data_IF_929303424111
#
_entry.id   IF_929303424111
#
_cell.length_a   1.000
_cell.length_b   1.000
_cell.length_c   1.000
_cell.angle_alpha   90.00
_cell.angle_beta   90.00
_cell.angle_gamma   90.00
#
_symmetry.space_group_name_H-M   'P 1'
#
loop_
_entity.id
_entity.type
_entity.pdbx_description
1 polymer ?
#
# COMPACT_ATOMS: atom_id res chain seq x y z
N UNK A 1 -28.24 5.44 -6.30
CA UNK A 1 -27.16 3.96 -6.88
C UNK A 1 -26.55 4.31 -8.12
N UNK A 2 -24.70 4.63 -7.82
CA UNK A 2 -24.47 4.93 -8.80
C UNK A 2 -23.28 3.60 -9.64
N UNK A 3 -22.96 3.50 -10.90
CA UNK A 3 -22.49 2.26 -11.76
C UNK A 3 -21.02 3.20 -11.66
N UNK A 4 -19.72 1.75 -11.44
CA UNK A 4 -18.41 2.02 -11.77
C UNK A 4 -18.04 1.15 -13.19
N UNK A 5 -17.84 1.57 -14.23
CA UNK A 5 -17.13 0.42 -15.26
C UNK A 5 -15.99 0.25 -14.67
N UNK A 6 -15.53 -0.76 -14.94
CA UNK A 6 -13.94 -1.17 -14.94
C UNK A 6 -13.82 -2.70 -15.53
N UNK A 7 -12.36 -2.75 -16.05
CA UNK A 7 -11.92 -3.68 -16.83
C UNK A 7 -11.86 -4.76 -15.73
N UNK A 8 -12.10 -5.94 -16.02
CA UNK A 8 -12.03 -7.23 -14.87
C UNK A 8 -11.32 -8.11 -15.48
N UNK A 9 -9.74 -7.99 -14.82
CA UNK A 9 -8.72 -9.32 -15.22
C UNK A 9 -8.53 -9.90 -13.46
N UNK A 10 -9.41 -11.14 -13.01
CA UNK A 10 -9.36 -11.81 -11.83
C UNK A 10 -8.76 -13.04 -12.19
N UNK A 11 -8.23 -13.77 -11.34
CA UNK A 11 -7.97 -15.11 -11.08
C UNK A 11 -8.38 -15.76 -9.91
N UNK A 12 -9.90 -15.67 -10.14
CA UNK A 12 -10.80 -16.33 -8.07
C UNK A 12 -11.69 -17.47 -8.45
N UNK A 13 -12.38 -18.06 -7.67
CA UNK A 13 -13.11 -18.79 -7.44
C UNK A 13 -14.33 -18.13 -8.54
N UNK A 14 -14.64 -18.87 -9.68
CA UNK A 14 -16.36 -18.28 -10.27
C UNK A 14 -16.29 -17.29 -11.15
N UNK A 15 -14.82 -16.57 -11.17
CA UNK A 15 -14.49 -15.86 -12.13
C UNK A 15 -14.16 -16.18 -13.39
N UNK A 16 -14.20 -15.49 -14.66
CA UNK A 16 -13.40 -16.17 -15.79
C UNK A 16 -12.04 -15.33 -15.85
N UNK A 17 -10.75 -16.01 -16.15
CA UNK A 17 -9.93 -14.97 -16.40
C UNK A 17 -10.44 -14.39 -18.12
N UNK A 18 -9.62 -13.10 -17.85
CA UNK A 18 -9.71 -12.35 -18.94
C UNK A 18 -10.35 -10.86 -18.76
N UNK A 19 -10.20 -9.87 -19.98
CA UNK A 19 -10.61 -8.76 -19.73
C UNK A 19 -12.49 -8.89 -20.41
N UNK A 20 -13.02 -8.33 -19.24
CA UNK A 20 -14.15 -8.08 -19.43
C UNK A 20 -14.44 -6.84 -18.64
N UNK A 21 -15.53 -6.07 -19.10
CA UNK A 21 -16.12 -4.63 -18.58
C UNK A 21 -17.30 -5.34 -17.73
N UNK A 22 -17.26 -4.35 -16.19
CA UNK A 22 -18.09 -4.94 -15.07
C UNK A 22 -18.79 -3.32 -14.71
N UNK A 23 -20.01 -3.71 -14.76
CA UNK A 23 -20.57 -2.41 -13.67
C UNK A 23 -20.64 -2.86 -12.84
N UNK A 24 -20.00 -2.28 -11.55
CA UNK A 24 -20.23 -2.51 -10.00
C UNK A 24 -21.12 -1.16 -9.63
N UNK A 25 -22.04 -1.80 -9.05
CA UNK A 25 -23.16 -0.72 -8.54
C UNK A 25 -22.63 -0.27 -7.20
N UNK A 26 -23.00 1.06 -6.58
CA UNK A 26 -22.24 1.64 -5.62
C UNK A 26 -23.34 2.58 -5.01
N UNK A 27 -23.96 2.07 -3.73
CA UNK A 27 -25.14 2.88 -2.77
C UNK A 27 -24.25 4.18 -3.13
N UNK A 28 -25.06 5.28 -2.77
CA UNK A 28 -25.47 6.62 -2.83
C UNK A 28 -24.36 6.98 -1.92
N UNK A 29 -24.99 6.25 -0.32
CA UNK A 29 -24.30 6.85 0.97
C UNK A 29 -23.03 6.14 0.76
N UNK A 30 -22.50 5.20 0.13
CA UNK A 30 -21.23 5.04 -0.15
C UNK A 30 -20.15 6.10 -0.92
N UNK A 31 -20.96 6.95 -2.07
CA UNK A 31 -20.14 8.03 -2.59
C UNK A 31 -19.65 8.75 -2.12
N UNK A 32 -18.60 9.71 -2.32
CA UNK A 32 -17.45 10.57 -1.36
C UNK A 32 -17.02 11.46 -3.11
N UNK A 33 -15.45 11.76 -2.09
CA UNK A 33 -15.23 12.17 -3.39
C UNK A 33 -13.96 11.50 -3.86
N UNK A 34 -13.55 11.43 -5.30
CA UNK A 34 -12.24 10.85 -6.17
C UNK A 34 -11.27 11.13 -4.92
N UNK A 35 -10.02 10.41 -5.38
CA UNK A 35 -8.93 10.71 -4.35
C UNK A 35 -8.76 10.52 -3.32
N UNK A 36 -7.50 10.83 -2.46
CA UNK A 36 -7.43 10.93 -0.96
C UNK A 36 -7.94 12.21 -0.46
N UNK A 37 -8.64 12.77 0.67
CA UNK A 37 -8.81 13.39 1.24
C UNK A 37 -7.13 14.03 1.58
N UNK A 38 -6.86 15.08 1.51
CA UNK A 38 -5.91 15.92 1.79
C UNK A 38 -5.93 17.17 1.85
N UNK A 39 -4.85 17.55 3.05
CA UNK A 39 -4.56 18.78 3.24
C UNK A 39 -3.40 19.34 2.55
N UNK A 40 -2.93 19.88 0.77
CA UNK A 40 -2.16 20.22 0.08
C UNK A 40 -1.09 20.98 1.10
N UNK A 41 -1.11 21.64 1.70
CA UNK A 41 0.28 22.22 2.30
C UNK A 41 1.24 21.35 3.26
N UNK A 42 0.41 20.13 3.88
CA UNK A 42 0.53 19.42 4.61
C UNK A 42 1.50 17.84 3.92
N UNK A 43 0.53 18.12 2.48
CA UNK A 43 1.19 16.57 1.76
C UNK A 43 2.87 16.83 1.59
N UNK A 44 4.01 17.74 1.97
CA UNK A 44 5.14 18.07 2.12
C UNK A 44 5.92 16.74 3.07
N UNK A 45 5.41 16.60 4.25
CA UNK A 45 5.43 15.88 5.26
C UNK A 45 5.46 14.63 4.83
N UNK A 46 5.08 13.67 3.69
CA UNK A 46 5.28 12.78 3.03
C UNK A 46 7.11 12.35 2.74
N UNK A 47 8.14 13.59 2.52
CA UNK A 47 9.25 13.69 1.82
C UNK A 47 9.88 12.99 3.55
N UNK A 48 9.88 11.32 3.75
CA UNK A 48 10.92 10.95 5.00
C UNK A 48 12.14 10.96 4.13
N UNK A 49 12.91 10.96 5.30
CA UNK A 49 14.64 10.95 5.41
C UNK A 49 14.73 8.89 4.32
N UNK A 50 13.81 8.27 4.30
CA UNK A 50 14.27 6.58 4.30
C UNK A 50 12.86 6.30 3.98
N UNK A 51 13.17 4.70 2.79
CA UNK A 51 12.08 4.14 2.77
C UNK A 51 12.09 3.09 4.39
N UNK A 52 11.01 3.07 4.58
CA UNK A 52 10.61 2.16 5.64
C UNK A 52 11.61 0.69 5.65
N UNK A 53 11.35 -0.27 4.65
CA UNK A 53 11.80 -1.23 4.29
C UNK A 53 13.77 -1.29 4.21
N UNK A 54 14.04 -0.43 3.40
CA UNK A 54 15.98 -0.42 3.74
C UNK A 54 16.36 -0.54 5.17
N UNK A 55 15.94 0.37 6.07
CA UNK A 55 16.20 0.34 7.21
C UNK A 55 16.23 -0.78 8.16
N UNK A 56 14.92 -1.53 8.19
CA UNK A 56 14.46 -2.47 8.91
C UNK A 56 15.37 -3.54 8.89
N UNK A 57 16.32 -3.99 7.85
CA UNK A 57 16.84 -5.19 7.71
C UNK A 57 18.22 -5.28 8.46
N UNK A 58 18.93 -3.74 8.04
CA UNK A 58 20.28 -3.63 8.64
C UNK A 58 20.11 -2.66 9.31
N UNK A 59 19.71 -1.82 10.29
CA UNK A 59 19.37 -1.21 11.22
C UNK A 59 18.40 -0.76 11.86
N UNK A 60 18.59 -1.57 12.88
CA UNK A 60 17.61 -1.68 13.48
C UNK A 60 17.37 -0.53 14.72
N UNK A 61 17.59 0.30 14.33
CA UNK A 61 17.42 1.93 14.80
C UNK A 61 15.70 2.05 15.45
N UNK A 62 14.82 1.12 14.61
CA UNK A 62 13.61 1.35 14.65
C UNK A 62 13.10 0.27 15.81
N UNK A 63 12.92 0.35 16.92
CA UNK A 63 12.52 -0.88 18.01
C UNK A 63 12.10 -1.69 17.64
N UNK A 64 10.91 -1.43 16.71
CA UNK A 64 9.80 -2.61 16.06
C UNK A 64 10.67 -3.10 15.22
N UNK A 65 11.62 -3.39 14.86
CA UNK A 65 12.31 -4.27 13.88
C UNK A 65 13.41 -4.89 15.50
N UNK A 66 14.18 -4.53 16.19
CA UNK A 66 14.61 -5.01 16.94
C UNK A 66 13.92 -5.87 17.84
N UNK A 67 12.46 -5.73 17.86
CA UNK A 67 11.78 -6.68 18.73
C UNK A 67 11.40 -7.97 17.72
N UNK A 68 11.67 -7.72 16.21
CA UNK A 68 10.61 -8.42 15.15
C UNK A 68 11.89 -9.53 15.07
N UNK A 69 11.62 -10.57 15.56
CA UNK A 69 12.58 -11.97 15.55
C UNK A 69 12.17 -12.51 14.28
N UNK A 70 12.67 -12.82 13.28
CA UNK A 70 11.92 -13.67 12.07
C UNK A 70 12.32 -15.10 12.68
N UNK A 71 11.36 -15.86 12.00
CA UNK A 71 11.51 -17.30 11.98
C UNK A 71 12.87 -17.74 11.15
N UNK A 72 13.61 -18.68 11.20
CA UNK A 72 14.23 -19.44 10.49
C UNK A 72 14.14 -19.28 9.14
N UNK A 73 12.86 -19.83 8.70
CA UNK A 73 12.38 -20.09 7.67
C UNK A 73 12.20 -18.68 7.14
N UNK A 74 11.24 -17.90 7.40
CA UNK A 74 10.23 -16.25 7.21
C UNK A 74 12.53 -15.74 6.56
N UNK A 75 13.62 -15.79 7.47
CA UNK A 75 14.69 -15.26 7.57
C UNK A 75 15.48 -16.13 6.30
N UNK A 76 15.42 -17.21 5.77
CA UNK A 76 15.82 -18.03 4.63
C UNK A 76 15.55 -17.34 3.52
N UNK A 77 14.23 -17.21 3.65
CA UNK A 77 13.72 -16.82 2.56
C UNK A 77 13.88 -15.58 2.08
N UNK A 78 13.50 -14.47 2.41
CA UNK A 78 13.90 -12.94 2.75
C UNK A 78 15.10 -13.25 2.43
N UNK A 79 16.45 -13.58 2.96
CA UNK A 79 17.54 -13.31 2.06
C UNK A 79 17.26 -14.36 1.06
N UNK A 80 16.93 -15.18 0.53
CA UNK A 80 17.11 -15.28 -0.97
C UNK A 80 15.81 -14.20 -1.84
N UNK A 81 15.18 -13.88 -1.15
CA UNK A 81 14.28 -12.75 -2.23
C UNK A 81 15.39 -11.41 -2.57
N UNK A 82 16.35 -11.16 -1.15
CA UNK A 82 16.83 -10.19 -1.32
C UNK A 82 18.26 -10.39 -2.58
N UNK A 83 18.72 -11.37 -2.41
CA UNK A 83 19.64 -11.70 -3.69
C UNK A 83 19.09 -11.64 -4.90
N UNK A 84 18.02 -12.33 -4.90
CA UNK A 84 17.65 -12.44 -6.28
C UNK A 84 17.02 -10.93 -6.82
N UNK A 85 16.46 -10.64 -6.11
CA UNK A 85 15.83 -9.07 -6.13
C UNK A 85 17.09 -8.15 -6.50
N UNK A 86 18.29 -7.74 -5.84
CA UNK A 86 19.65 -6.99 -6.12
C UNK A 86 19.65 -6.45 -7.34
N UNK A 87 20.11 -7.98 -8.73
CA UNK A 87 20.54 -7.61 -9.74
C UNK A 87 19.45 -6.45 -10.48
N UNK A 88 18.02 -6.55 -10.04
CA UNK A 88 17.16 -5.89 -10.55
C UNK A 88 16.88 -4.91 -10.26
N UNK A 89 17.31 -4.23 -8.97
CA UNK A 89 17.25 -2.99 -8.15
C UNK A 89 18.44 -2.03 -8.39
N UNK A 90 19.21 -2.71 -9.15
CA UNK A 90 20.77 -2.07 -9.45
C UNK A 90 20.56 -1.93 -10.94
N UNK A 91 19.49 -2.22 -11.48
CA UNK A 91 18.94 -2.37 -13.25
C UNK A 91 18.82 -0.69 -12.70
N UNK A 92 17.42 -1.01 -11.95
CA UNK A 92 16.86 0.31 -11.57
C UNK A 92 17.20 1.48 -11.26
N UNK A 93 18.05 1.52 -10.62
CA UNK A 93 18.73 2.42 -9.83
C UNK A 93 19.74 3.42 -11.03
N UNK A 94 19.79 3.10 -12.08
CA UNK A 94 20.96 3.69 -13.40
C UNK A 94 20.06 3.30 -14.04
N UNK A 95 18.36 3.46 -14.42
CA UNK A 95 17.56 3.47 -15.42
C UNK A 95 17.75 4.68 -16.04
N UNK A 96 17.37 5.85 -15.23
CA UNK A 96 16.95 6.83 -15.58
C UNK A 96 18.40 7.65 -16.47
N UNK A 97 19.63 6.82 -16.45
CA UNK A 97 20.59 7.03 -17.52
C UNK A 97 20.83 6.79 -18.46
N UNK A 98 19.46 5.84 -18.87
CA UNK A 98 19.91 5.07 -20.17
C UNK A 98 19.33 5.96 -21.06
N UNK A 99 20.01 5.86 -22.51
CA UNK A 99 19.31 6.30 -23.42
C UNK A 99 18.12 5.49 -23.88
N UNK A 100 17.10 6.55 -25.19
CA UNK A 100 16.16 5.57 -25.66
C UNK A 100 16.98 4.89 -26.77
N UNK A 101 16.49 3.84 -27.56
CA UNK A 101 16.78 3.09 -28.21
C UNK A 101 16.30 3.50 -30.01
N UNK A 102 14.69 3.71 -29.84
CA UNK A 102 14.62 3.99 -30.70
C UNK A 102 14.36 5.70 -31.16
N UNK A 103 13.60 6.00 -31.98
CA UNK A 103 13.03 7.15 -32.40
C UNK A 103 11.43 7.19 -31.93
N UNK A 104 10.97 8.39 -31.80
CA UNK A 104 9.63 8.68 -31.61
C UNK A 104 8.65 9.02 -32.57
N UNK A 105 7.52 8.13 -32.53
CA UNK A 105 6.53 8.41 -33.54
C UNK A 105 5.64 9.27 -33.22
N UNK A 106 5.50 10.33 -33.83
CA UNK A 106 4.83 11.11 -33.05
C UNK A 106 3.20 11.06 -33.24
N UNK A 107 2.83 10.50 -34.28
CA UNK A 107 1.55 9.75 -34.54
C UNK A 107 0.85 8.23 -33.68
N UNK A 108 1.52 8.05 -33.28
CA UNK A 108 1.39 6.80 -32.33
C UNK A 108 0.56 7.43 -31.12
N UNK A 109 -0.47 6.44 -30.50
CA UNK A 109 -0.77 6.64 -29.09
C UNK A 109 -0.07 5.94 -28.54
N UNK A 110 0.92 6.18 -27.73
CA UNK A 110 2.03 5.55 -26.87
C UNK A 110 1.44 5.31 -25.50
N UNK A 111 0.35 6.57 -25.09
CA UNK A 111 -0.28 5.54 -23.49
C UNK A 111 -0.99 4.77 -23.94
N UNK A 112 -1.63 3.79 -25.70
CA UNK A 112 -2.00 2.63 -25.42
C UNK A 112 -1.51 1.83 -25.53
N UNK A 113 0.03 2.07 -26.70
CA UNK A 113 0.68 1.25 -26.62
C UNK A 113 1.29 0.69 -25.76
N UNK A 114 1.91 1.45 -24.34
CA UNK A 114 2.45 1.34 -23.17
C UNK A 114 1.49 0.63 -22.14
N UNK A 115 -0.22 0.70 -22.29
CA UNK A 115 -0.65 0.02 -21.42
C UNK A 115 -0.69 -1.42 -22.11
N UNK A 116 -0.89 -1.52 -23.73
CA UNK A 116 -1.09 -2.86 -24.22
C UNK A 116 0.31 -3.71 -23.76
N UNK A 117 1.61 -3.04 -23.61
CA UNK A 117 2.47 -3.57 -23.83
C UNK A 117 2.66 -4.17 -22.28
N UNK A 118 2.22 -3.91 -21.24
CA UNK A 118 2.03 -3.81 -19.56
C UNK A 118 1.19 -4.92 -19.47
N UNK A 119 0.14 -4.86 -20.13
CA UNK A 119 -0.67 -5.83 -19.97
C UNK A 119 -0.17 -7.49 -20.45
N UNK A 120 0.62 -7.26 -21.75
CA UNK A 120 1.09 -8.48 -22.07
C UNK A 120 1.96 -9.21 -21.49
N UNK A 121 3.01 -7.90 -20.47
CA UNK A 121 3.76 -8.29 -19.85
C UNK A 121 3.35 -9.04 -18.03
N UNK A 122 1.84 -8.88 -18.16
CA UNK A 122 1.37 -9.69 -16.97
C UNK A 122 0.63 -8.58 -15.91
N UNK A 123 1.09 -7.05 -16.33
CA UNK A 123 0.89 -5.89 -15.55
C UNK A 123 -1.01 -6.11 -15.28
N UNK A 124 -1.77 -6.60 -14.48
CA UNK A 124 -3.28 -6.72 -14.36
C UNK A 124 -3.66 -5.21 -14.74
N UNK A 125 -3.48 -4.39 -13.87
CA UNK A 125 -3.79 -2.85 -13.77
C UNK A 125 -2.52 -1.92 -14.06
N UNK A 126 -2.99 -0.98 -15.27
CA UNK A 126 -2.14 -0.12 -15.76
C UNK A 126 -2.47 1.13 -15.54
N UNK A 127 -2.23 2.17 -14.82
CA UNK A 127 -2.61 4.01 -15.03
C UNK A 127 -1.60 4.52 -15.26
N UNK A 128 -1.97 6.23 -15.59
CA UNK A 128 -1.40 6.95 -16.11
C UNK A 128 -1.38 7.81 -14.79
N UNK A 129 -0.01 9.13 -14.54
CA UNK A 129 -0.71 10.31 -13.75
C UNK A 129 0.52 10.66 -13.50
N UNK A 130 0.28 12.30 -13.16
CA UNK A 130 1.41 13.03 -12.73
C UNK A 130 2.29 12.35 -11.32
N UNK A 131 4.03 12.30 -11.43
CA UNK A 131 4.84 12.05 -10.37
C UNK A 131 4.62 12.86 -9.44
N UNK A 132 3.99 12.73 -8.50
CA UNK A 132 3.78 13.88 -7.20
C UNK A 132 5.19 14.07 -6.55
N UNK A 133 6.12 14.75 -6.96
CA UNK A 133 7.24 15.15 -5.98
C UNK A 133 7.26 15.44 -4.76
N UNK A 134 6.00 15.51 -3.63
CA UNK A 134 5.17 15.74 -2.58
C UNK A 134 5.79 14.72 -1.63
N UNK A 135 5.43 13.10 -2.18
CA UNK A 135 5.66 12.03 -1.70
C UNK A 135 6.92 11.12 -1.84
N UNK A 136 7.94 12.15 -2.64
CA UNK A 136 9.13 11.41 -2.67
C UNK A 136 10.54 11.39 -1.12
N UNK A 137 10.59 10.15 -0.68
CA UNK A 137 11.21 10.06 0.32
C UNK A 137 12.95 11.01 -0.17
N UNK A 138 13.30 11.91 1.36
CA UNK A 138 13.89 12.14 1.45
C UNK A 138 15.52 12.05 -0.01
N UNK A 139 15.57 10.91 0.23
CA UNK A 139 16.98 9.63 -0.26
C UNK A 139 16.49 10.25 -1.29
N UNK A 140 15.29 9.98 -1.82
CA UNK A 140 15.25 9.85 -3.57
C UNK A 140 15.11 10.91 -4.17
N UNK A 141 14.86 12.52 -3.55
CA UNK A 141 14.69 14.02 -4.11
C UNK A 141 15.70 13.88 -5.64
N UNK A 142 16.59 13.93 -5.36
CA UNK A 142 17.41 13.67 -6.58
C UNK A 142 17.58 13.19 -7.72
N UNK A 143 17.30 11.73 -7.15
CA UNK A 143 17.00 10.57 -7.80
C UNK A 143 15.82 10.26 -8.99
N UNK A 144 14.62 11.25 -9.21
CA UNK A 144 13.46 10.98 -9.45
C UNK A 144 14.00 11.62 -11.17
N UNK A 145 13.70 12.00 -11.94
CA UNK A 145 14.18 12.56 -12.94
C UNK A 145 12.76 13.07 -14.11
N UNK A 146 11.86 12.50 -13.90
CA UNK A 146 10.85 12.38 -15.18
C UNK A 146 9.57 12.26 -14.23
N UNK A 147 8.40 13.42 -14.58
CA UNK A 147 7.23 13.67 -14.59
C UNK A 147 5.92 12.82 -14.52
N UNK A 148 6.21 11.99 -15.67
CA UNK A 148 5.11 11.20 -16.08
C UNK A 148 5.10 9.47 -15.28
N UNK A 149 3.80 9.39 -14.31
CA UNK A 149 4.15 7.72 -13.89
C UNK A 149 3.30 7.04 -14.52
N UNK A 150 3.61 5.67 -14.89
CA UNK A 150 2.69 5.11 -14.87
C UNK A 150 3.03 3.94 -14.46
N UNK A 151 2.06 3.94 -13.52
CA UNK A 151 1.38 2.98 -12.17
C UNK A 151 0.92 1.66 -12.32
N UNK A 152 1.76 0.70 -12.00
CA UNK A 152 1.47 -0.58 -12.55
C UNK A 152 1.81 -1.71 -11.48
N UNK A 153 0.49 -2.40 -11.38
CA UNK A 153 -0.05 -3.57 -10.30
C UNK A 153 -0.10 -4.83 -11.02
N UNK A 154 0.78 -5.93 -10.34
CA UNK A 154 1.07 -6.96 -10.19
C UNK A 154 0.06 -7.70 -9.52
N UNK A 155 -0.31 -8.82 -9.59
CA UNK A 155 -1.95 -9.67 -8.86
C UNK A 155 -0.74 -10.48 -8.01
N UNK A 156 -0.72 -10.87 -6.72
CA UNK A 156 -0.29 -12.05 -6.21
C UNK A 156 -1.25 -13.07 -6.39
N UNK A 157 -0.63 -13.97 -6.38
CA UNK A 157 -1.88 -15.33 -6.46
C UNK A 157 -2.96 -15.77 -5.24
N UNK A 158 -4.24 -15.87 -6.08
CA UNK A 158 -4.83 -15.53 -4.80
C UNK A 158 -5.40 -16.72 -4.14
N UNK A 159 -5.02 -18.08 -4.47
CA UNK A 159 -5.14 -19.02 -3.84
C UNK A 159 -4.27 -19.34 -2.58
N UNK A 160 -3.07 -18.82 -2.87
CA UNK A 160 -1.62 -19.15 -1.83
C UNK A 160 -1.83 -17.58 -1.41
N UNK A 161 -3.06 -16.37 -1.81
CA UNK A 161 -3.19 -15.45 -0.15
C UNK A 161 -4.23 -16.10 0.63
N UNK A 162 -5.42 -16.69 0.39
CA UNK A 162 -5.99 -17.80 0.97
C UNK A 162 -4.88 -17.99 2.57
N UNK A 163 -4.09 -19.13 2.42
CA UNK A 163 -3.26 -19.89 2.94
C UNK A 163 -3.15 -18.81 4.31
N UNK A 164 -3.33 -17.65 4.21
CA UNK A 164 -2.75 -16.38 5.24
C UNK A 164 -3.46 -16.84 6.65
N UNK A 165 -2.61 -16.56 7.70
CA UNK A 165 -0.72 -16.53 7.46
C UNK A 165 0.07 -17.47 7.50
N UNK A 166 0.88 -17.99 6.12
CA UNK A 166 1.43 -18.77 6.14
C UNK A 166 2.83 -18.62 4.91
N UNK A 167 3.95 -19.61 5.51
CA UNK A 167 4.85 -19.57 4.45
C UNK A 167 4.76 -19.04 2.81
N UNK A 168 3.78 -20.31 2.26
CA UNK A 168 3.13 -20.31 0.71
C UNK A 168 2.35 -18.32 0.49
N UNK A 169 2.20 -18.49 1.25
CA UNK A 169 1.11 -16.63 0.86
C UNK A 169 2.74 -15.71 0.90
N UNK A 170 3.92 -16.06 1.34
CA UNK A 170 4.65 -14.99 1.43
C UNK A 170 5.52 -15.92 0.51
N UNK A 171 5.15 -16.56 0.09
CA UNK A 171 6.17 -17.68 -1.52
C UNK A 171 5.47 -16.61 -2.82
N UNK A 172 4.19 -16.18 -2.41
CA UNK A 172 3.54 -15.81 -4.06
C UNK A 172 3.36 -14.33 -3.33
N UNK A 173 3.79 -13.33 -2.19
CA UNK A 173 3.95 -12.69 -1.91
C UNK A 173 5.50 -11.66 -2.52
N UNK A 174 6.38 -12.10 -2.11
CA UNK A 174 7.81 -11.89 -2.53
C UNK A 174 8.10 -12.90 -4.18
N UNK A 175 7.58 -13.44 -4.88
CA UNK A 175 7.51 -14.30 -6.03
C UNK A 175 6.76 -13.05 -7.07
N UNK A 176 5.54 -12.17 -6.23
CA UNK A 176 5.05 -11.42 -7.79
C UNK A 176 6.40 -10.34 -7.33
N UNK A 177 7.03 -9.94 -6.48
CA UNK A 177 7.58 -8.70 -6.19
C UNK A 177 8.58 -8.85 -7.37
N UNK A 178 9.12 -10.36 -7.34
CA UNK A 178 10.49 -10.64 -8.37
C UNK A 178 10.01 -10.58 -9.71
N UNK A 179 8.58 -11.22 -9.86
CA UNK A 179 7.85 -11.14 -11.32
C UNK A 179 8.11 -9.84 -11.94
N UNK A 180 7.17 -9.15 -10.98
CA UNK A 180 6.99 -7.07 -11.05
C UNK A 180 8.54 -7.00 -11.90
N UNK A 181 9.67 -6.58 -11.04
CA UNK A 181 10.74 -6.28 -11.19
C UNK A 181 11.09 -6.95 -12.81
N UNK A 182 11.50 -8.33 -12.92
CA UNK A 182 11.61 -8.62 -14.08
C UNK A 182 11.10 -7.95 -15.57
N UNK A 183 9.22 -7.81 -15.74
CA UNK A 183 8.31 -7.56 -16.34
C UNK A 183 8.76 -5.95 -16.36
N UNK A 184 9.00 -4.87 -15.30
CA UNK A 184 8.86 -3.71 -15.15
C UNK A 184 10.10 -3.28 -15.95
N UNK A 185 11.48 -4.04 -15.91
CA UNK A 185 12.33 -3.74 -16.59
C UNK A 185 12.09 -4.15 -18.63
N UNK A 186 11.55 -5.15 -18.58
CA UNK A 186 11.08 -5.39 -19.74
C UNK A 186 10.09 -4.42 -20.44
N UNK A 187 9.50 -3.54 -19.89
CA UNK A 187 8.62 -2.66 -20.13
C UNK A 187 9.39 -1.33 -20.17
N UNK A 188 9.73 -1.38 -19.56
CA UNK A 188 10.80 -0.11 -19.38
C UNK A 188 11.94 0.35 -20.72
N UNK A 189 12.44 -1.48 -21.00
CA UNK A 189 13.24 -1.51 -22.32
C UNK A 189 12.37 -1.39 -23.67
N UNK A 190 11.02 -1.30 -23.48
CA UNK A 190 10.39 -1.42 -24.80
C UNK A 190 9.62 0.15 -24.44
N UNK A 191 9.92 1.15 -23.46
CA UNK A 191 9.48 2.31 -23.77
C UNK A 191 10.75 3.00 -24.22
N UNK A 192 12.01 2.68 -23.94
CA UNK A 192 12.90 3.25 -24.91
C UNK A 192 13.22 2.81 -26.64
N UNK A 193 12.63 1.54 -26.83
CA UNK A 193 12.21 1.04 -28.15
C UNK A 193 11.55 2.08 -28.71
N UNK A 194 10.43 2.89 -28.05
CA UNK A 194 9.41 3.56 -28.47
C UNK A 194 10.16 4.69 -28.60
N UNK A 195 11.74 5.06 -28.51
CA UNK A 195 12.24 6.23 -28.45
C UNK A 195 11.85 7.36 -26.89
N UNK A 196 11.76 6.43 -25.60
CA UNK A 196 11.06 7.47 -24.89
C UNK A 196 12.25 7.40 -23.36
N UNK A 197 12.68 8.56 -22.37
CA UNK A 197 13.26 7.56 -21.70
C UNK A 197 12.53 6.99 -20.65
N UNK A 198 12.73 6.49 -20.02
CA UNK A 198 12.42 5.03 -18.87
C UNK A 198 12.96 4.78 -17.26
N UNK A 199 12.55 5.44 -16.01
CA UNK A 199 12.79 5.16 -14.68
C UNK A 199 12.26 4.72 -14.13
N UNK A 200 12.69 3.23 -14.29
CA UNK A 200 11.96 2.56 -12.67
C UNK A 200 12.38 2.66 -11.30
N UNK A 201 11.10 2.30 -10.73
CA UNK A 201 10.64 2.60 -9.55
C UNK A 201 11.03 1.37 -8.54
N UNK A 202 11.51 0.48 -8.44
CA UNK A 202 11.72 -0.91 -7.82
C UNK A 202 10.81 -1.21 -6.33
N UNK A 203 9.71 -2.16 -6.61
CA UNK A 203 9.07 -2.26 -5.71
C UNK A 203 10.29 -2.58 -4.43
N UNK A 204 11.10 -3.02 -4.87
CA UNK A 204 12.29 -3.60 -3.51
C UNK A 204 13.64 -2.36 -3.28
N UNK A 205 13.17 -1.14 -3.99
CA UNK A 205 13.82 0.09 -3.65
C UNK A 205 12.92 0.98 -3.90
N UNK A 206 11.67 1.33 -3.10
CA UNK A 206 10.64 2.80 -2.99
C UNK A 206 11.06 3.92 -3.14
N UNK A 207 11.18 4.72 -4.50
CA UNK A 207 11.26 5.87 -4.35
C UNK A 207 9.90 6.89 -3.44
N UNK A 208 8.93 6.32 -3.12
CA UNK A 208 7.61 6.70 -2.60
C UNK A 208 6.72 5.94 -1.90
N UNK A 209 5.77 6.11 -1.26
CA UNK A 209 4.60 5.37 -0.81
C UNK A 209 4.01 5.69 -2.03
N UNK A 210 3.80 4.69 -2.93
CA UNK A 210 2.56 4.56 -3.92
C UNK A 210 1.43 4.66 -4.54
N UNK A 211 0.67 4.19 -3.55
CA UNK A 211 -0.59 4.07 -3.22
C UNK A 211 -1.14 5.65 -3.79
N UNK A 212 -0.88 6.58 -3.53
CA UNK A 212 -1.20 8.00 -3.85
C UNK A 212 -1.65 7.88 -4.94
N UNK A 213 -0.14 7.83 -5.60
CA UNK A 213 -0.30 8.14 -6.95
C UNK A 213 -1.33 6.59 -8.12
N UNK A 214 -0.98 5.73 -7.61
CA UNK A 214 -2.30 5.07 -7.89
C UNK A 214 -3.91 5.11 -7.64
N UNK A 215 -3.92 5.84 -6.47
CA UNK A 215 -5.39 6.47 -6.73
C UNK A 215 -5.97 7.61 -7.47
N UNK A 216 -4.82 8.59 -7.68
CA UNK A 216 -4.87 9.45 -8.33
C UNK A 216 -5.15 8.85 -10.32
N UNK A 217 -4.45 7.48 -10.45
CA UNK A 217 -4.58 6.76 -11.73
C UNK A 217 -5.82 5.79 -11.50
N UNK A 218 -6.69 6.18 -11.15
CA UNK A 218 -7.72 5.52 -10.89
C UNK A 218 -8.06 3.68 -10.89
N UNK A 219 -6.65 3.22 -10.08
CA UNK A 219 -6.43 1.93 -9.73
C UNK A 219 -7.18 1.47 -8.24
N UNK A 220 -7.79 2.67 -7.95
CA UNK A 220 -8.49 1.74 -6.41
C UNK A 220 -8.39 2.79 -5.60
N UNK A 221 -8.74 2.66 -4.14
CA UNK A 221 -8.63 3.53 -3.48
C UNK A 221 -7.89 3.00 -1.51
N UNK A 222 -7.70 3.88 -0.35
CA UNK A 222 -6.60 3.47 0.16
C UNK A 222 -7.71 2.56 1.02
N UNK A 223 -7.73 1.61 1.58
CA UNK A 223 -8.45 0.76 2.58
C UNK A 223 -7.81 1.06 4.03
N UNK A 224 -9.17 0.52 4.65
CA UNK A 224 -8.85 0.32 6.52
C UNK A 224 -7.58 -0.08 6.99
N UNK A 225 -6.99 -0.69 6.05
CA UNK A 225 -5.90 -2.50 6.09
C UNK A 225 -4.82 -1.45 5.34
N UNK A 226 -4.90 0.11 5.05
CA UNK A 226 -3.62 0.60 4.97
C UNK A 226 -2.84 0.57 3.67
N UNK A 227 -3.74 -0.50 2.73
CA UNK A 227 -3.11 -1.01 1.68
C UNK A 227 -4.45 -0.31 0.00
N UNK A 228 -4.11 -0.21 -0.91
CA UNK A 228 -4.96 -0.15 -1.90
C UNK A 228 -5.75 -1.22 -2.63
N UNK A 229 -7.13 -0.82 -2.50
CA UNK A 229 -7.88 -1.75 -2.53
C UNK A 229 -8.42 -1.40 -4.22
N UNK A 230 -7.79 -2.44 -4.75
CA UNK A 230 -8.06 -2.15 -6.29
C UNK A 230 -9.43 -2.87 -6.83
N UNK A 231 -10.57 -2.65 -7.73
CA UNK A 231 -11.65 -3.35 -8.27
C UNK A 231 -11.59 -4.71 -8.56
N UNK A 232 -10.09 -4.58 -8.97
CA UNK A 232 -9.85 -6.32 -9.93
C UNK A 232 -8.95 -6.90 -8.70
N UNK A 233 -8.31 -6.74 -7.73
CA UNK A 233 -7.15 -8.00 -7.02
C UNK A 233 -7.39 -7.55 -5.56
N UNK A 234 -8.75 -6.26 -5.16
CA UNK A 234 -8.58 -6.10 -3.60
C UNK A 234 -7.26 -5.15 -3.14
N UNK A 235 -6.88 -5.86 -2.12
CA UNK A 235 -5.72 -5.69 -1.97
C UNK A 235 -4.16 -6.68 -2.43
N UNK A 236 -4.48 -7.39 -3.03
CA UNK A 236 -3.51 -8.25 -3.21
C UNK A 236 -2.45 -8.31 -4.76
N UNK A 237 -2.45 -6.45 -4.97
CA UNK A 237 -1.46 -5.93 -5.55
C UNK A 237 -0.46 -5.64 -5.45
N UNK A 238 0.55 -6.25 -6.20
CA UNK A 238 2.16 -5.44 -5.84
C UNK A 238 1.96 -4.23 -6.74
N UNK A 239 3.18 -3.13 -6.46
CA UNK A 239 2.65 -2.04 -6.87
C UNK A 239 4.21 -1.76 -7.32
N UNK A 240 4.69 -1.06 -8.76
CA UNK A 240 5.58 -0.31 -9.06
C UNK A 240 5.38 1.02 -10.25
N UNK A 241 6.32 1.63 -9.95
CA UNK A 241 6.37 2.89 -11.11
C UNK A 241 7.65 2.63 -11.81
N UNK A 242 7.05 3.43 -13.33
CA UNK A 242 7.75 3.65 -14.34
C UNK A 242 8.05 4.94 -14.42
N UNK A 243 8.43 5.94 -14.19
CA UNK A 243 8.51 7.50 -14.78
C UNK A 243 8.98 7.17 -16.29
N UNK A 244 8.42 8.22 -16.85
CA UNK A 244 9.18 8.68 -18.25
C UNK A 244 8.97 10.29 -18.62
N UNK A 245 9.73 10.34 -20.03
CA UNK A 245 9.28 11.46 -20.75
C UNK A 245 8.37 12.07 -21.96
N UNK A 246 7.95 10.27 -22.00
CA UNK A 246 6.62 10.18 -23.28
C UNK A 246 5.32 10.70 -22.73
N UNK A 247 5.00 11.46 -23.47
CA UNK A 247 3.37 12.45 -23.57
C UNK A 247 2.28 11.89 -23.46
N UNK A 248 2.11 10.94 -22.52
CA UNK A 248 1.08 9.82 -21.92
C UNK A 248 0.34 10.95 -21.45
N UNK A 249 -1.42 10.52 -21.93
CA UNK A 249 -2.43 10.90 -21.43
C UNK A 249 -3.02 10.14 -19.49
N UNK A 250 -2.92 11.16 -19.01
CA UNK A 250 -3.36 10.82 -17.59
C UNK A 250 -4.73 10.97 -17.54
N UNK A 251 -4.85 9.28 -16.93
CA UNK A 251 -6.01 9.03 -15.92
C UNK A 251 -6.54 10.02 -14.92
N UNK A 252 -7.91 10.06 -14.36
CA UNK A 252 -8.41 10.49 -13.27
C UNK A 252 -8.63 9.32 -12.29
N UNK A 253 -8.73 10.00 -10.96
CA UNK A 253 -8.50 9.51 -10.15
C UNK A 253 -10.36 8.75 -10.08
N UNK A 254 -10.95 7.70 -9.48
CA UNK A 254 -12.17 6.70 -9.43
C UNK A 254 -12.84 7.03 -8.38
N UNK A 255 -14.22 7.21 -7.56
CA UNK A 255 -14.08 6.77 -6.18
C UNK A 255 -15.49 6.12 -6.56
N UNK A 256 -15.13 4.44 -5.78
CA UNK A 256 -15.39 3.20 -5.54
C UNK A 256 -16.27 3.31 -4.65
N UNK A 257 -16.56 4.16 -3.85
CA UNK A 257 -17.20 4.01 -2.18
C UNK A 257 -16.94 3.52 -1.53
N UNK A 258 -15.26 3.18 -1.92
CA UNK A 258 -14.37 2.05 -0.73
C UNK A 258 -13.98 3.06 0.44
N UNK A 259 -14.05 4.08 0.66
CA UNK A 259 -13.54 5.09 1.94
C UNK A 259 -14.63 4.81 2.99
N UNK A 260 -16.23 4.80 2.53
CA UNK A 260 -17.52 4.70 3.14
C UNK A 260 -17.35 3.19 3.41
N UNK A 261 -16.87 2.66 2.75
CA UNK A 261 -17.58 1.06 2.69
C UNK A 261 -16.48 0.29 3.98
N UNK A 262 -15.10 1.02 3.86
CA UNK A 262 -14.39 0.57 4.98
C UNK A 262 -14.74 1.12 6.37
N UNK A 263 -15.43 2.24 6.29
CA UNK A 263 -15.98 2.64 7.88
C UNK A 263 -17.23 2.07 8.16
N UNK A 264 -17.91 1.34 7.86
CA UNK A 264 -18.99 0.45 7.94
C UNK A 264 -18.31 -0.97 7.98
N UNK A 265 -17.61 -1.24 6.99
CA UNK A 265 -16.84 -2.90 7.36
C UNK A 265 -15.86 -3.33 8.93
N UNK A 266 -14.82 -2.48 8.99
CA UNK A 266 -14.15 -2.95 9.59
C UNK A 266 -14.19 -3.86 10.45
N UNK A 267 -13.99 -5.10 8.85
CA UNK A 267 -13.25 -6.48 9.71
C UNK A 267 -12.11 -6.54 9.66
N UNK A 268 -11.23 -5.91 8.90
CA UNK A 268 -9.83 -6.03 8.88
C UNK A 268 -9.00 -5.57 10.10
N UNK A 269 -9.99 -4.38 10.80
CA UNK A 269 -9.70 -3.94 11.99
C UNK A 269 -10.04 -4.70 13.35
N UNK A 270 -11.20 -4.92 13.41
CA UNK A 270 -11.68 -6.03 14.15
C UNK A 270 -10.75 -7.82 14.00
N UNK A 271 -10.25 -8.08 13.00
CA UNK A 271 -9.38 -8.62 12.75
C UNK A 271 -8.47 -9.06 12.88
N UNK A 272 -7.61 -7.94 13.01
CA UNK A 272 -5.91 -7.73 13.14
C UNK A 272 -5.68 -8.43 14.25
N UNK A 273 -4.75 -9.14 14.66
CA UNK A 273 -4.20 -9.96 15.42
C UNK A 273 -2.92 -9.34 16.27
N UNK A 274 -2.47 -8.32 15.36
CA UNK A 274 -1.76 -6.88 16.40
C UNK A 274 -2.54 -6.23 16.64
N UNK A 275 -3.70 -5.67 16.52
CA UNK A 275 -4.52 -4.52 17.09
C UNK A 275 -4.01 -3.60 16.53
N UNK A 276 -3.07 -3.07 15.23
CA UNK A 276 -2.10 -2.54 14.77
C UNK A 276 -2.84 -1.47 13.95
N UNK A 277 -4.56 -1.72 13.10
CA UNK A 277 -5.17 -1.28 12.92
C UNK A 277 -6.13 0.02 13.35
N UNK A 278 -6.70 1.12 13.12
CA UNK A 278 -6.94 2.13 14.05
C UNK A 278 -8.81 2.09 13.18
N UNK A 279 -9.61 2.55 14.06
CA UNK A 279 -10.92 2.16 13.82
C UNK A 279 -11.00 3.93 13.05
N UNK A 280 -11.26 4.74 13.49
CA UNK A 280 -10.96 6.24 12.93
C UNK A 280 -10.23 6.54 12.30
N UNK A 281 -10.41 7.52 11.26
CA UNK A 281 -9.89 8.23 10.57
C UNK A 281 -9.25 8.88 11.28
N UNK A 282 -7.51 9.41 10.59
CA UNK A 282 -7.16 10.63 11.22
C UNK A 282 -6.15 11.53 10.22
N UNK A 283 -5.83 12.74 10.50
CA UNK A 283 -5.43 13.35 9.91
C UNK A 283 -3.45 12.93 9.96
N UNK A 284 -2.76 12.30 8.49
CA UNK A 284 -1.85 12.13 8.85
C UNK A 284 -0.97 12.43 7.70
N UNK A 285 0.39 13.02 7.85
CA UNK A 285 0.67 13.76 7.08
C UNK A 285 0.30 14.44 5.65
N UNK A 286 -0.93 14.94 6.51
CA UNK A 286 -1.71 15.69 5.19
C UNK A 286 -2.47 15.03 4.37
N UNK A 287 -2.94 13.37 5.03
CA UNK A 287 -3.88 12.47 4.14
C UNK A 287 -4.49 12.30 5.34
N UNK A 288 -6.04 12.56 5.27
CA UNK A 288 -6.86 11.46 6.21
C UNK A 288 -7.28 9.89 5.95
N UNK A 289 -7.11 9.59 6.97
CA UNK A 289 -7.04 7.61 6.70
C UNK A 289 -6.61 7.32 7.83
N UNK A 290 -7.46 5.88 7.81
CA UNK A 290 -6.87 4.71 8.86
C UNK A 290 -5.46 4.69 9.21
N UNK A 291 -5.16 5.02 10.22
CA UNK A 291 -3.88 4.72 10.40
C UNK A 291 -3.14 3.54 10.95
N UNK A 292 -2.37 2.83 10.07
CA UNK A 292 -1.70 1.65 10.87
C UNK A 292 -0.45 1.64 11.73
N UNK A 293 -0.39 1.24 12.86
CA UNK A 293 0.46 1.27 14.11
C UNK A 293 1.58 0.19 13.70
N UNK A 294 2.33 0.83 13.08
CA UNK A 294 3.41 -0.34 12.68
C UNK A 294 4.16 -0.83 13.92
N UNK A 295 4.40 -0.07 14.63
CA UNK A 295 5.16 -0.90 15.81
C UNK A 295 4.15 -1.86 15.99
N UNK A 296 2.98 -2.02 16.23
CA UNK A 296 2.11 -3.48 16.72
C UNK A 296 1.86 -4.20 15.53
N UNK A 297 2.06 -4.01 14.28
CA UNK A 297 2.22 -4.76 13.00
C UNK A 297 3.12 -5.63 12.66
N UNK A 298 4.67 -4.74 12.72
CA UNK A 298 6.01 -5.55 12.46
C UNK A 298 6.17 -6.65 13.36
N UNK A 299 6.43 -6.60 14.53
CA UNK A 299 6.11 -8.06 15.69
C UNK A 299 5.63 -9.16 15.27
N UNK A 300 4.35 -8.44 14.92
CA UNK A 300 3.48 -10.03 14.48
C UNK A 300 3.46 -10.42 13.26
N UNK A 301 4.22 -9.36 11.80
CA UNK A 301 4.04 -9.73 10.60
C UNK A 301 5.62 -10.55 11.02
N UNK A 302 6.32 -9.97 11.36
CA UNK A 302 8.22 -10.83 11.36
C UNK A 302 8.14 -12.15 11.99
N UNK A 303 7.08 -12.45 12.85
CA UNK A 303 7.31 -13.85 13.72
C UNK A 303 6.32 -14.88 12.72
N UNK A 304 5.54 -14.55 12.31
CA UNK A 304 3.50 -14.90 11.76
C UNK A 304 4.13 -14.96 10.28
N UNK A 305 4.87 -15.48 9.74
CA UNK A 305 5.39 -15.40 8.10
C UNK A 305 4.33 -14.43 7.32
N UNK A 306 4.43 -13.32 7.25
CA UNK A 306 4.50 -11.79 7.02
C UNK A 306 3.30 -11.54 7.59
N UNK A 307 2.26 -12.29 8.25
CA UNK A 307 0.84 -12.12 8.98
C UNK A 307 -0.50 -11.64 7.60
N UNK A 308 -0.21 -10.74 7.37
CA UNK A 308 -1.25 -10.96 6.34
C UNK A 308 -2.79 -10.87 6.57
N UNK A 309 -3.14 -10.83 7.93
CA UNK A 309 -4.41 -11.40 8.27
C UNK A 309 -5.87 -10.30 7.31
N UNK A 310 -5.05 -9.20 7.86
CA UNK A 310 -5.86 -7.74 7.61
C UNK A 310 -6.04 -7.98 5.40
N UNK A 311 -5.96 -8.50 5.04
CA UNK A 311 -5.51 -8.66 3.49
C UNK A 311 -6.41 -10.23 3.12
N UNK A 312 -6.54 -11.35 3.93
CA UNK A 312 -7.43 -12.25 4.12
C UNK A 312 -8.49 -11.87 4.27
N UNK A 313 -8.56 -11.63 5.60
CA UNK A 313 -10.35 -11.15 5.76
C UNK A 313 -11.02 -9.70 5.24
N UNK A 314 -10.74 -9.85 4.37
CA UNK A 314 -11.05 -8.07 3.58
C UNK A 314 -11.48 -8.79 1.92
N UNK A 315 -13.53 -8.53 2.18
CA UNK A 315 -14.23 -9.11 1.75
C UNK A 315 -14.32 -8.72 0.18
N UNK A 316 -13.61 -7.21 -0.08
CA UNK A 316 -13.47 -6.82 -1.46
C UNK A 316 -12.51 -7.74 -2.07
N UNK A 317 -11.34 -8.42 -1.58
CA UNK A 317 -9.97 -9.18 -1.91
C UNK A 317 -11.17 -10.65 -1.52
N UNK A 318 -11.43 -11.07 -1.07
CA UNK A 318 -12.14 -12.58 -0.94
C UNK A 318 -13.12 -13.18 -2.03
N UNK A 319 -14.08 -12.04 -1.97
CA UNK A 319 -15.17 -12.10 -3.03
C UNK A 319 -15.09 -11.52 -4.47
N UNK A 320 -13.90 -10.55 -4.25
CA UNK A 320 -14.27 -8.89 -5.55
C UNK A 320 -15.07 -8.07 -5.29
N UNK A 321 -14.84 -6.95 -5.68
CA UNK A 321 -15.80 -5.76 -5.35
C UNK A 321 -16.85 -6.05 -5.85
N UNK A 322 -17.24 -6.59 -7.20
CA UNK A 322 -18.76 -6.40 -7.82
C UNK A 322 -19.75 -7.21 -6.83
N UNK A 323 -19.30 -8.16 -6.34
CA UNK A 323 -20.44 -9.15 -5.44
C UNK A 323 -20.35 -8.24 -4.03
N UNK A 324 -19.78 -8.31 -3.49
CA UNK A 324 -19.69 -7.22 -2.88
C UNK A 324 -20.16 -6.09 -2.36
N UNK A 325 -20.30 -5.38 -3.52
CA UNK A 325 -21.27 -3.78 -3.47
C UNK A 325 -22.46 -4.64 -3.74
N UNK A 326 -22.55 -5.10 -4.73
CA UNK A 326 -24.24 -6.09 -5.15
C UNK A 326 -24.86 -6.53 -4.32
N UNK A 327 -24.31 -6.90 -2.85
CA UNK A 327 -24.91 -7.61 -1.70
C UNK A 327 -24.92 -6.38 -1.00
N UNK A 328 -24.25 -5.43 -0.76
CA UNK A 328 -24.46 -4.47 0.06
C UNK A 328 -25.43 -3.43 -0.49
N UNK A 329 -25.91 -3.11 -1.47
CA UNK A 329 -26.93 -2.10 -2.39
C UNK A 329 -28.24 -3.23 -2.06
N UNK A 330 -28.35 -4.50 -1.70
CA UNK A 330 -29.79 -5.20 -1.76
C UNK A 330 -29.95 -5.35 -0.23
N UNK A 331 -28.79 -5.55 0.32
CA UNK A 331 -29.31 -5.80 2.17
C UNK A 331 -28.83 -4.87 2.63
N UNK A 332 -27.58 -3.84 2.26
CA UNK A 332 -27.35 -2.91 3.60
C UNK A 332 -26.03 -3.81 4.73
N UNK A 333 -25.65 -5.32 4.12
CA UNK A 333 -24.57 -5.86 5.44
C UNK A 333 -23.73 -5.94 4.11
N UNK A 334 -22.59 -6.22 5.00
CA UNK A 334 -21.06 -6.54 4.13
C UNK A 334 -21.15 -7.90 4.44
N UNK A 335 -20.76 -8.22 2.82
CA UNK A 335 -20.88 -10.02 2.64
C UNK A 335 -19.75 -10.87 3.27
N UNK A 336 -20.27 -11.58 3.88
CA UNK A 336 -19.53 -12.54 5.14
C UNK A 336 -19.01 -12.20 5.67
N UNK A 337 -19.28 -11.03 6.53
CA UNK A 337 -19.15 -10.49 7.95
C UNK A 337 -19.69 -11.49 9.08
N UNK A 338 -18.73 -11.49 9.94
CA UNK A 338 -19.35 -12.48 11.17
C UNK A 338 -19.55 -13.69 10.88
N UNK A 339 -18.82 -14.11 9.71
CA UNK A 339 -18.74 -15.94 9.41
C UNK A 339 -17.35 -16.07 9.38
N UNK A 340 -16.96 -17.57 9.63
CA UNK A 340 -16.18 -18.21 9.53
C UNK A 340 -15.24 -18.57 8.27
N UNK A 341 -15.89 -18.42 7.23
CA UNK A 341 -15.28 -18.49 5.95
C UNK A 341 -14.73 -17.23 5.29
N UNK A 342 -15.23 -15.95 6.20
CA UNK A 342 -14.21 -14.79 5.73
C UNK A 342 -13.52 -14.24 6.73
N UNK A 343 -13.45 -14.63 8.28
CA UNK A 343 -12.96 -14.06 9.09
C UNK A 343 -12.21 -15.37 9.55
N UNK A 344 -12.07 -16.25 9.17
CA UNK A 344 -11.45 -17.33 10.34
C UNK A 344 -9.95 -17.67 9.66
N UNK A 345 -8.88 -17.37 10.57
CA UNK A 345 -7.54 -17.99 10.46
C UNK A 345 -6.96 -18.41 11.43
N UNK A 346 -6.03 -18.88 11.30
CA UNK A 346 -5.01 -19.65 12.60
C UNK A 346 -3.62 -19.16 12.21
N UNK A 347 -2.97 -19.27 14.14
CA UNK A 347 -1.36 -18.95 14.17
C UNK A 347 -1.21 -20.36 15.16
N UNK A 348 -0.54 -21.29 14.57
CA UNK A 348 -0.19 -22.09 15.01
C UNK A 348 0.72 -22.24 16.63
N UNK A 349 0.97 -21.46 16.59
CA UNK A 349 2.10 -21.29 17.86
C UNK A 349 1.04 -20.43 19.26
N UNK A 350 -0.11 -19.74 18.47
CA UNK A 350 -0.84 -18.96 19.70
C UNK A 350 -2.21 -19.84 19.76
N UNK A 351 -2.59 -21.13 20.11
CA UNK A 351 -3.25 -21.79 20.11
C UNK A 351 -4.57 -22.40 18.99
N UNK A 352 -3.85 -22.10 17.74
CA UNK A 352 -4.26 -22.53 16.20
C UNK A 352 -5.53 -21.66 15.82
N UNK A 353 -6.61 -22.24 15.84
CA UNK A 353 -7.65 -21.21 14.79
C UNK A 353 -8.28 -19.89 15.99
N UNK A 354 -8.56 -19.21 15.30
CA UNK A 354 -9.06 -18.36 15.80
C UNK A 354 -10.76 -18.26 14.63
N UNK A 355 -11.90 -18.09 15.10
CA UNK A 355 -13.05 -17.49 14.66
C UNK A 355 -13.29 -16.07 14.41
N UNK A 356 -14.99 -15.56 14.05
CA UNK A 356 -15.37 -14.36 14.52
C UNK A 356 -15.88 -14.17 15.79
N UNK A 357 -14.64 -12.70 16.34
CA UNK A 357 -14.85 -12.17 17.41
C UNK A 357 -13.49 -12.87 18.42
N UNK A 358 -12.89 -13.44 17.85
CA UNK A 358 -11.88 -14.29 18.76
C UNK A 358 -10.65 -13.54 17.96
N UNK A 359 -9.63 -13.61 18.74
CA UNK A 359 -7.99 -12.82 18.43
C UNK A 359 -7.21 -13.59 19.71
N UNK A 360 -5.83 -13.54 18.44
CA UNK A 360 -4.90 -14.41 19.62
C UNK A 360 -4.49 -13.33 20.90
N UNK A 361 -3.83 -13.41 22.26
CA UNK A 361 -3.40 -12.96 22.99
C UNK A 361 -1.80 -13.17 22.76
N UNK A 362 -1.48 -11.90 22.99
CA UNK A 362 0.11 -11.73 22.90
C UNK A 362 0.13 -11.24 24.37
N UNK A 363 1.46 -11.73 25.06
CA UNK A 363 1.94 -11.53 26.19
C UNK A 363 2.26 -10.07 26.18
N UNK A 364 2.21 -8.66 27.17
CA UNK A 364 2.63 -7.42 27.06
C UNK A 364 4.29 -7.44 26.66
N UNK A 365 4.92 -8.04 26.86
CA UNK A 365 6.21 -8.08 26.67
C UNK A 365 6.50 -8.11 25.16
N UNK A 366 5.77 -9.18 24.28
CA UNK A 366 5.30 -9.11 23.19
C UNK A 366 5.87 -7.93 22.16
N UNK A 367 5.36 -7.07 22.84
CA UNK A 367 5.17 -5.46 22.26
C UNK A 367 5.83 -4.81 22.52
N UNK A 368 6.35 -4.94 24.03
CA UNK A 368 7.80 -4.04 24.35
C UNK A 368 7.34 -2.86 24.27
N UNK A 369 6.15 -2.39 23.65
CA UNK A 369 5.83 -0.90 23.19
C UNK A 369 5.28 -0.12 24.07
N UNK A 370 6.40 1.00 24.72
CA UNK A 370 5.80 1.25 25.88
C UNK A 370 4.40 2.06 24.91
N UNK A 371 3.20 2.58 25.54
CA UNK A 371 2.10 2.98 25.26
C UNK A 371 2.42 4.42 24.55
N UNK A 372 2.29 4.71 23.54
CA UNK A 372 1.94 5.97 23.21
C UNK A 372 3.41 6.23 22.20
N UNK A 373 4.81 5.67 21.55
CA UNK A 373 5.23 6.17 20.53
C UNK A 373 4.80 6.00 19.58
N UNK A 374 3.87 5.98 18.82
CA UNK A 374 2.89 6.32 17.93
C UNK A 374 3.11 8.02 17.72
N UNK A 375 2.18 8.61 16.81
CA UNK A 375 1.96 10.03 16.78
C UNK A 375 0.82 9.87 17.43
N UNK A 376 0.09 9.32 18.07
CA UNK A 376 -0.64 8.88 19.09
C UNK A 376 -0.41 9.47 20.98
N UNK A 377 0.71 9.31 20.97
CA UNK A 377 1.28 9.22 21.84
C UNK A 377 1.93 11.50 21.98
N UNK A 378 2.11 11.57 20.75
CA UNK A 378 2.47 13.37 20.83
C UNK A 378 0.59 13.96 20.69
N UNK A 379 0.10 13.06 20.31
CA UNK A 379 -1.21 13.74 20.42
C UNK A 379 -2.09 13.51 21.66
N UNK A 380 -1.82 12.20 22.14
CA UNK A 380 -2.04 12.39 24.02
C UNK A 380 -1.47 13.49 24.57
N UNK A 381 -0.31 13.99 24.46
CA UNK A 381 0.63 14.64 24.96
C UNK A 381 0.26 16.34 25.09
N UNK A 382 -0.02 16.16 23.62
CA UNK A 382 -1.00 17.30 23.40
C UNK A 382 -2.10 17.28 23.87
N UNK A 383 -3.23 16.72 24.15
CA UNK A 383 -4.35 17.04 24.72
C UNK A 383 -4.09 17.07 25.98
N UNK A 384 -3.23 16.73 26.69
CA UNK A 384 -3.01 16.33 28.11
C UNK A 384 -2.61 17.71 28.69
N UNK A 385 -1.65 18.22 27.55
CA UNK A 385 -1.29 19.69 28.10
C UNK A 385 -2.09 20.89 27.65
N UNK A 386 -3.26 20.55 26.54
CA UNK A 386 -4.15 21.37 26.54
C UNK A 386 -5.34 21.36 27.33
N UNK A 387 -5.42 20.07 28.15
CA UNK A 387 -6.81 19.75 28.81
C UNK A 387 -5.71 21.29 30.29
N UNK A 388 -4.73 20.68 30.32
CA UNK A 388 -4.06 21.45 31.82
C UNK A 388 -3.91 23.05 31.90
N UNK A 389 -4.00 23.85 30.55
CA UNK A 389 -3.91 24.86 30.05
C UNK A 389 -5.39 25.39 29.91
N UNK A 390 -6.76 24.45 30.00
CA UNK A 390 -7.56 24.88 30.17
C UNK A 390 -8.37 25.60 28.80
N UNK A 391 -7.73 24.83 27.60
CA UNK A 391 -7.79 25.06 26.12
C UNK A 391 -6.99 25.42 25.33
N UNK A 392 -7.40 25.70 24.01
CA UNK A 392 -5.99 25.86 22.85
C UNK A 392 -6.38 27.22 22.43
N UNK A 393 -5.41 28.22 22.74
CA UNK A 393 -4.53 29.54 22.13
C UNK A 393 -3.84 29.03 20.69
N UNK A 394 -4.33 30.23 19.76
CA UNK A 394 -3.80 30.09 18.38
C UNK A 394 -2.03 30.56 18.39
N UNK A 395 -1.44 30.74 19.70
CA UNK A 395 -0.60 30.89 19.82
C UNK A 395 0.06 29.21 19.95
N UNK A 396 -0.51 28.51 21.38
CA UNK A 396 -0.23 27.46 21.94
C UNK A 396 -0.21 26.58 20.32
N UNK A 397 -1.23 26.46 19.30
CA UNK A 397 -0.88 25.04 18.30
C UNK A 397 0.11 26.09 17.14
N UNK A 398 0.50 26.84 17.07
CA UNK A 398 1.78 27.57 16.49
C UNK A 398 2.89 27.15 17.15
N UNK A 399 3.08 27.21 18.64
CA UNK A 399 4.34 26.92 19.07
C UNK A 399 4.25 25.21 19.33
N UNK A 400 3.17 24.62 19.26
CA UNK A 400 3.07 23.20 18.77
C UNK A 400 3.53 22.46 17.47
N UNK A 401 2.96 23.40 16.69
CA UNK A 401 3.49 23.04 15.59
C UNK A 401 4.92 22.66 14.79
N UNK A 402 5.63 24.10 15.25
CA UNK A 402 6.98 24.25 15.40
C UNK A 402 7.66 23.34 16.25
N UNK A 403 7.44 22.83 17.74
CA UNK A 403 8.18 21.82 18.60
C UNK A 403 7.71 20.27 17.37
N UNK A 404 6.49 20.09 16.91
CA UNK A 404 6.08 18.68 16.58
C UNK A 404 7.10 18.51 15.56
N UNK A 405 7.20 19.98 14.50
CA UNK A 405 8.45 20.00 13.41
C UNK A 405 9.52 19.74 13.89
N UNK A 406 10.23 20.51 14.80
CA UNK A 406 11.35 19.73 15.37
C UNK A 406 11.66 18.81 16.22
N UNK A 407 10.54 18.14 16.58
CA UNK A 407 11.21 15.95 17.29
C UNK A 407 10.76 15.78 15.96
N UNK A 408 10.39 15.83 14.81
CA UNK A 408 10.27 14.83 14.55
C UNK A 408 11.68 15.37 13.59
N UNK A 409 12.17 16.49 13.03
CA UNK A 409 13.45 16.79 12.57
C UNK A 409 14.83 16.00 13.29
N UNK A 410 14.69 16.09 14.65
CA UNK A 410 15.73 14.99 15.51
C UNK A 410 15.34 14.02 15.48
N UNK A 411 14.27 13.09 15.24
CA UNK A 411 13.99 11.78 15.20
C UNK A 411 14.85 11.28 13.40
N UNK A 412 14.80 12.46 12.53
CA UNK A 412 14.81 12.38 10.93
C UNK A 412 16.35 12.69 11.35
N UNK A 413 17.15 13.02 12.11
CA UNK A 413 18.71 13.58 12.10
C UNK A 413 19.19 12.43 12.40
N UNK A 414 18.14 11.96 14.18
CA UNK A 414 19.07 10.97 14.77
C UNK A 414 18.85 9.67 13.81
N UNK A 415 18.72 9.23 13.24
CA UNK A 415 18.52 8.02 11.81
C UNK A 415 19.68 8.35 10.96
N UNK A 416 19.88 9.78 10.46
CA UNK A 416 20.45 9.69 9.10
C UNK A 416 22.24 9.93 9.85
N UNK A 417 22.45 9.91 10.83
CA UNK A 417 24.66 9.45 11.34
C UNK A 417 25.14 8.30 11.70
N UNK A 418 23.98 7.14 11.31
CA UNK A 418 25.14 6.04 11.94
C UNK A 418 24.85 5.51 10.18
#
# INVERSE_FOLDING_TARGET
>A
MVFKKVSHIVNRPGTSLGDRSVAIPIAEELVTTPGIPKREVDVSFYARTQPLESQSIEKTADRAWTWSVFSEEVAEYLTHHINATKPMVDIAEKSANLEPTGIPDPTSDITEEIRIKARELGFGEVGFTRYDRRYTFKVKKGWVKFEHAICLAYEQDYWQTQTIPSMEAEYAHYGAYEEENKQGILLAEHIRELGYRAQIHSPNDNSAPYIPMFVEAGLGQLGANGQLLSPHFGSRSRLMIITTDAPVIYDNPIDYGIHKFCELCQVCVNRCPGRALVREKVWWRGAEKHKLMYERCRPVMAKYEGCGVCMKVCPIQRYGMEPVMTHFVETGEILGKNTDNLEGYAFEDRGGYFGPGELPKFDSEFFEIPKGRSEDWLFDKFKEKVTEKGGIDSESLSEFGANLSKIMEIEDSSRGDE
#
